data_IF_138288074241
#
_entry.id   IF_138288074241
#
_cell.length_a   1.000
_cell.length_b   1.000
_cell.length_c   1.000
_cell.angle_alpha   90.00
_cell.angle_beta   90.00
_cell.angle_gamma   90.00
#
_symmetry.space_group_name_H-M   'P 1'
#
loop_
_entity.id
_entity.type
_entity.pdbx_description
1 polymer ?
#
# COMPACT_ATOMS: atom_id res chain seq x y z
N UNK A 1 37.63 52.56 14.71
CA UNK A 1 37.57 52.08 15.66
C UNK A 1 36.14 53.51 16.41
N UNK A 2 36.02 54.07 16.92
CA UNK A 2 35.22 55.01 16.89
C UNK A 2 34.04 54.75 15.87
N UNK A 3 34.54 55.57 14.83
CA UNK A 3 33.73 55.25 13.43
C UNK A 3 33.01 53.78 12.86
N UNK A 4 33.68 53.00 13.86
CA UNK A 4 33.23 51.45 13.02
C UNK A 4 31.86 51.01 14.12
N UNK A 5 32.57 51.05 15.15
CA UNK A 5 30.93 51.22 16.13
C UNK A 5 29.73 52.06 16.16
N UNK A 6 30.40 53.24 15.61
CA UNK A 6 28.80 54.28 15.49
C UNK A 6 28.49 53.96 14.61
N UNK A 7 28.92 52.90 13.26
CA UNK A 7 28.49 52.97 11.95
C UNK A 7 27.83 51.79 12.27
N UNK A 8 28.00 51.02 13.05
CA UNK A 8 27.28 49.35 13.86
C UNK A 8 25.94 49.73 14.31
N UNK A 9 26.42 50.57 15.40
CA UNK A 9 25.09 51.47 16.09
C UNK A 9 23.69 52.13 14.91
N UNK A 10 24.64 52.75 14.40
CA UNK A 10 23.48 53.33 13.15
C UNK A 10 22.82 52.86 12.63
N UNK A 11 23.62 51.03 11.87
CA UNK A 11 23.05 49.98 11.07
C UNK A 11 22.42 49.56 12.07
N UNK A 12 22.09 49.42 13.26
CA UNK A 12 21.77 48.31 14.37
C UNK A 12 20.20 49.21 14.14
N UNK A 13 20.31 50.41 14.27
CA UNK A 13 19.11 51.23 14.52
C UNK A 13 18.07 51.55 13.59
N UNK A 14 18.86 51.74 12.26
CA UNK A 14 18.00 51.59 10.72
C UNK A 14 17.26 50.46 10.72
N UNK A 15 18.15 48.87 10.90
CA UNK A 15 17.69 47.80 11.18
C UNK A 15 16.19 48.16 11.94
N UNK A 16 16.26 48.40 12.93
CA UNK A 16 15.06 48.33 13.97
C UNK A 16 13.92 49.78 13.97
N UNK A 17 14.33 50.77 12.94
CA UNK A 17 13.15 51.39 12.62
C UNK A 17 12.61 51.17 11.00
N UNK A 18 13.24 50.19 10.57
CA UNK A 18 12.34 49.65 9.02
C UNK A 18 11.52 48.45 9.75
N UNK A 19 12.10 47.40 10.77
CA UNK A 19 11.72 46.40 11.26
C UNK A 19 10.33 46.97 11.70
N UNK A 20 10.31 48.40 12.42
CA UNK A 20 8.80 49.00 13.29
C UNK A 20 8.45 49.45 12.03
N UNK A 21 8.75 50.19 11.07
CA UNK A 21 8.02 50.31 9.60
C UNK A 21 6.89 49.60 8.91
N UNK A 22 7.85 48.57 8.83
CA UNK A 22 6.66 47.64 8.10
C UNK A 22 5.83 46.88 8.69
N UNK A 23 6.14 46.49 10.23
CA UNK A 23 4.88 46.13 11.51
C UNK A 23 3.73 46.86 10.76
N UNK A 24 4.02 47.84 10.96
CA UNK A 24 3.04 49.27 11.04
C UNK A 24 2.00 48.97 9.88
N UNK A 25 2.75 49.26 8.70
CA UNK A 25 1.96 49.36 7.60
C UNK A 25 1.16 47.85 6.66
N UNK A 26 1.70 46.46 7.65
CA UNK A 26 0.96 45.47 6.66
C UNK A 26 2.03 44.65 5.67
N UNK A 27 2.14 43.38 5.54
CA UNK A 27 3.17 42.83 4.71
C UNK A 27 2.06 41.84 3.68
N UNK A 28 2.63 41.92 2.32
CA UNK A 28 1.60 41.22 1.81
C UNK A 28 2.05 39.62 1.57
N UNK A 29 2.74 39.41 2.80
CA UNK A 29 3.04 38.06 2.88
C UNK A 29 2.02 36.84 3.67
N UNK A 30 2.25 37.32 5.13
CA UNK A 30 0.66 37.04 5.49
C UNK A 30 -0.01 37.65 6.72
N UNK A 31 -0.68 37.95 7.52
CA UNK A 31 -1.38 38.40 8.81
C UNK A 31 -0.20 38.45 9.78
N UNK A 32 0.44 37.00 9.62
CA UNK A 32 1.24 36.57 10.92
C UNK A 32 2.71 37.25 11.18
N UNK A 33 3.23 37.58 9.51
CA UNK A 33 4.21 38.81 9.86
C UNK A 33 4.02 40.36 10.35
N UNK A 34 3.10 39.93 10.50
CA UNK A 34 2.34 41.73 10.62
C UNK A 34 2.17 41.68 12.30
N UNK A 35 1.70 40.70 12.93
CA UNK A 35 1.66 40.17 14.50
C UNK A 35 3.13 39.97 14.88
N UNK A 36 4.04 39.73 14.46
CA UNK A 36 5.43 39.26 14.97
C UNK A 36 6.21 40.55 14.57
N UNK A 37 6.00 41.47 13.57
CA UNK A 37 6.55 42.52 13.13
C UNK A 37 5.54 43.58 14.69
N UNK A 38 5.25 43.60 15.25
CA UNK A 38 4.31 44.17 16.22
C UNK A 38 5.01 43.54 17.32
N UNK A 39 4.74 42.69 17.79
CA UNK A 39 5.28 41.95 18.82
C UNK A 39 6.86 42.23 19.10
N UNK A 40 7.52 42.30 18.33
CA UNK A 40 9.14 42.83 18.24
C UNK A 40 9.28 43.92 18.15
N UNK A 41 7.85 44.95 17.81
CA UNK A 41 8.12 46.47 18.18
C UNK A 41 7.97 46.52 19.33
N UNK A 42 7.13 46.09 19.96
CA UNK A 42 6.83 46.02 21.94
C UNK A 42 7.58 45.84 22.29
N UNK A 43 8.29 44.67 22.30
CA UNK A 43 9.46 43.71 22.76
C UNK A 43 10.34 44.45 23.01
N UNK A 44 10.96 45.78 21.87
CA UNK A 44 12.04 46.31 21.93
C UNK A 44 12.00 47.51 22.40
N UNK A 45 10.13 48.16 22.85
CA UNK A 45 9.93 49.27 23.77
C UNK A 45 10.16 48.81 25.39
N UNK A 46 10.34 47.64 25.68
CA UNK A 46 10.36 47.38 26.82
C UNK A 46 12.15 46.03 27.18
N UNK A 47 12.10 45.72 26.58
CA UNK A 47 13.13 44.39 27.08
C UNK A 47 14.86 44.86 25.65
N UNK A 48 14.53 46.29 24.99
CA UNK A 48 15.36 46.45 24.06
C UNK A 48 15.70 45.43 22.91
N UNK A 49 17.02 45.09 22.45
CA UNK A 49 17.28 44.12 20.86
C UNK A 49 16.96 42.89 21.18
N UNK A 50 17.50 42.26 22.45
CA UNK A 50 17.57 40.92 22.97
C UNK A 50 15.95 40.57 22.88
N UNK A 51 14.88 41.67 23.37
CA UNK A 51 13.83 40.47 23.34
C UNK A 51 12.83 40.87 21.93
N UNK A 52 13.29 41.82 21.13
CA UNK A 52 13.19 42.23 19.84
C UNK A 52 13.60 40.39 19.09
N UNK A 53 14.83 40.64 19.38
CA UNK A 53 15.30 38.88 18.78
C UNK A 53 14.50 37.49 19.38
N UNK A 54 14.28 37.48 20.24
CA UNK A 54 13.39 36.41 21.18
C UNK A 54 12.11 36.59 20.50
N UNK A 55 11.38 37.31 20.03
CA UNK A 55 10.21 37.79 19.39
C UNK A 55 10.18 37.31 17.81
N UNK A 56 11.56 37.51 17.24
CA UNK A 56 11.62 37.30 15.70
C UNK A 56 12.27 35.55 15.52
N UNK A 57 12.62 35.24 16.47
CA UNK A 57 13.18 33.83 16.93
C UNK A 57 11.85 32.84 16.89
N UNK A 58 10.98 33.34 18.34
CA UNK A 58 9.48 32.94 18.63
C UNK A 58 8.71 32.86 17.47
N UNK A 59 8.81 33.65 16.42
CA UNK A 59 8.04 33.82 15.52
C UNK A 59 8.41 33.22 14.13
N UNK A 60 10.43 32.45 13.44
CA UNK A 60 10.23 32.09 12.46
C UNK A 60 9.64 30.51 12.84
N UNK A 61 10.27 30.04 14.06
CA UNK A 61 9.82 28.87 15.05
C UNK A 61 8.22 28.60 14.68
N UNK A 62 7.48 29.61 14.81
CA UNK A 62 5.88 29.40 14.47
C UNK A 62 5.79 29.20 12.81
N UNK A 63 6.29 30.14 11.63
CA UNK A 63 6.32 30.29 10.54
C UNK A 63 6.80 29.18 10.07
N UNK A 64 7.82 28.44 10.50
CA UNK A 64 8.13 26.86 9.90
C UNK A 64 7.51 26.00 9.76
N UNK A 65 6.66 26.04 11.22
CA UNK A 65 5.38 25.03 11.92
C UNK A 65 4.89 25.69 10.79
N UNK A 66 4.41 26.35 10.21
CA UNK A 66 3.10 26.33 9.59
C UNK A 66 2.53 25.86 7.88
N UNK A 67 4.28 26.17 7.17
CA UNK A 67 4.31 25.73 6.06
C UNK A 67 4.52 23.97 6.02
N UNK A 68 5.09 23.36 7.34
CA UNK A 68 4.90 22.13 7.37
C UNK A 68 3.94 21.51 7.48
N UNK A 69 3.03 22.06 7.67
CA UNK A 69 1.74 21.24 7.79
C UNK A 69 0.53 20.92 6.37
N UNK A 70 1.24 22.35 5.96
CA UNK A 70 0.39 22.07 4.22
C UNK A 70 0.83 20.75 3.53
N UNK A 71 2.18 20.53 3.31
CA UNK A 71 2.56 19.18 2.41
C UNK A 71 1.66 18.04 2.86
N UNK A 72 1.79 18.25 3.87
CA UNK A 72 1.20 16.63 4.70
C UNK A 72 -0.34 16.67 4.23
N UNK A 73 -0.95 17.52 4.29
CA UNK A 73 -2.36 17.66 3.86
C UNK A 73 -2.38 16.98 2.61
N UNK A 74 -1.94 17.00 1.68
CA UNK A 74 -2.33 16.60 0.10
C UNK A 74 -2.08 15.33 -0.29
N UNK A 75 -0.76 14.53 0.38
CA UNK A 75 -0.29 13.02 -0.13
C UNK A 75 -1.22 11.97 0.78
N UNK A 76 -1.55 12.51 2.06
CA UNK A 76 -2.75 11.64 2.69
C UNK A 76 -3.82 11.80 2.10
N UNK A 77 -4.39 12.17 1.03
CA UNK A 77 -5.44 12.35 -0.08
C UNK A 77 -5.27 11.01 -0.92
N UNK A 78 -4.02 11.13 -1.56
CA UNK A 78 -4.05 10.27 -2.72
C UNK A 78 -3.71 8.29 -1.96
N UNK A 79 -2.88 8.78 -0.76
CA UNK A 79 -3.11 6.79 -0.13
C UNK A 79 -4.42 6.81 0.31
N UNK A 80 -5.11 7.27 0.85
CA UNK A 80 -6.68 6.86 0.78
C UNK A 80 -7.25 6.52 -0.15
N UNK A 81 -6.86 6.96 -1.54
CA UNK A 81 -7.65 6.11 -2.19
C UNK A 81 -7.11 5.10 -2.47
N UNK A 82 -5.88 5.16 -2.78
CA UNK A 82 -4.89 3.62 -2.57
C UNK A 82 -5.36 2.77 -1.89
N UNK A 83 -5.73 3.16 -0.58
CA UNK A 83 -6.19 2.76 0.54
C UNK A 83 -8.00 2.55 1.26
N UNK A 84 -8.72 2.78 0.49
CA UNK A 84 -9.87 2.18 -0.12
C UNK A 84 -10.00 1.21 -0.69
N UNK A 85 -9.06 1.09 -1.66
CA UNK A 85 -8.79 0.08 -2.61
C UNK A 85 -8.01 -0.80 -1.34
N UNK A 86 -6.92 -0.51 -0.94
CA UNK A 86 -6.35 -1.24 0.28
C UNK A 86 -7.55 -2.24 1.39
N UNK A 87 -9.40 -1.52 1.24
CA UNK A 87 -9.62 -2.15 2.28
C UNK A 87 -11.29 -2.94 1.60
N UNK A 88 -11.04 -2.34 0.18
CA UNK A 88 -11.80 -3.81 -0.28
C UNK A 88 -10.59 -4.78 -0.20
N UNK A 89 -9.56 -4.37 -0.76
CA UNK A 89 -8.51 -5.29 -0.46
C UNK A 89 -8.31 -6.42 0.72
N UNK A 90 -8.01 -5.18 1.58
CA UNK A 90 -7.95 -5.91 3.41
C UNK A 90 -9.14 -6.95 3.63
N UNK A 91 -10.24 -6.50 3.52
CA UNK A 91 -11.44 -7.45 3.71
C UNK A 91 -11.62 -8.42 3.08
N UNK A 92 -11.46 -8.62 1.23
CA UNK A 92 -10.89 -9.74 0.65
C UNK A 92 -9.83 -10.08 1.44
N UNK A 93 -8.18 -10.06 2.19
CA UNK A 93 -7.40 -10.32 3.30
C UNK A 93 -6.51 -10.01 2.22
N UNK A 94 -6.32 -9.12 1.39
CA UNK A 94 -4.95 -8.47 0.25
C UNK A 94 -4.09 -7.78 1.13
N UNK A 95 -3.26 -8.28 1.97
CA UNK A 95 -1.77 -7.77 2.38
C UNK A 95 -0.41 -7.35 2.15
N UNK A 96 0.11 -8.14 1.07
CA UNK A 96 0.13 -8.28 -0.19
C UNK A 96 0.84 -6.59 -0.54
N UNK A 97 0.54 -5.36 0.04
CA UNK A 97 0.09 -4.30 0.18
C UNK A 97 0.94 -3.43 0.46
N UNK A 98 1.96 -2.99 0.10
CA UNK A 98 2.90 -3.90 -0.87
C UNK A 98 3.42 -3.67 -2.69
N UNK A 99 2.30 -4.53 -2.99
CA UNK A 99 2.77 -5.15 -4.50
C UNK A 99 2.16 -4.56 -5.85
N UNK A 100 0.72 -4.10 -5.87
CA UNK A 100 0.23 -3.12 -7.25
C UNK A 100 -0.85 -2.24 -6.76
N UNK A 101 -0.85 -0.89 -6.65
CA UNK A 101 -1.65 -0.54 -5.17
C UNK A 101 -1.45 0.26 -4.12
N UNK A 102 -0.73 -0.69 -2.97
CA UNK A 102 0.31 -2.00 -3.00
C UNK A 102 1.38 -1.64 -3.29
N UNK A 103 2.13 -2.13 -4.72
CA UNK A 103 3.14 -1.74 -5.38
C UNK A 103 3.14 -0.12 -6.25
N UNK A 104 1.91 0.54 -5.91
CA UNK A 104 1.49 1.78 -5.88
C UNK A 104 1.27 2.82 -4.67
N UNK A 105 1.26 2.33 -3.43
CA UNK A 105 2.18 2.97 -2.19
C UNK A 105 3.53 3.00 -2.42
N UNK A 106 4.06 1.90 -2.93
CA UNK A 106 5.34 2.07 -2.71
C UNK A 106 5.77 2.69 -4.01
N UNK A 107 5.44 2.47 -5.33
CA UNK A 107 5.46 3.59 -6.56
C UNK A 107 5.01 4.63 -6.55
N UNK A 108 4.51 4.97 -5.53
CA UNK A 108 4.31 6.33 -4.70
C UNK A 108 5.08 6.72 -3.60
N UNK A 109 6.24 6.10 -3.59
CA UNK A 109 7.13 7.71 -3.39
C UNK A 109 8.51 7.27 -4.03
N UNK A 110 8.93 5.67 -4.20
CA UNK A 110 9.76 4.94 -5.20
C UNK A 110 9.40 5.05 -6.50
N UNK A 111 9.14 5.93 -7.25
CA UNK A 111 8.02 6.39 -8.46
C UNK A 111 9.39 5.79 -9.74
N UNK A 112 10.45 5.32 -9.48
CA UNK A 112 11.99 5.31 -9.50
C UNK A 112 12.37 3.95 -10.57
N UNK A 113 11.28 4.02 -11.63
CA UNK A 113 11.64 3.37 -12.92
C UNK A 113 11.41 1.58 -13.36
N UNK A 114 10.87 1.23 -14.39
CA UNK A 114 9.66 0.21 -14.69
C UNK A 114 10.25 -1.28 -15.99
N UNK A 115 9.75 -1.64 -16.29
CA UNK A 115 8.37 -2.89 -15.74
C UNK A 115 8.40 -4.34 -16.24
N UNK A 116 7.71 -5.27 -16.27
CA UNK A 116 7.61 -6.65 -16.72
C UNK A 116 5.98 -6.95 -16.92
N UNK A 117 5.72 -8.12 -16.51
CA UNK A 117 4.00 -8.31 -16.17
C UNK A 117 4.13 -9.14 -14.46
N UNK A 118 3.66 -8.36 -13.58
CA UNK A 118 4.45 -7.58 -13.00
C UNK A 118 5.37 -8.24 -11.81
N UNK A 119 6.75 -8.41 -11.82
CA UNK A 119 7.73 -9.06 -11.33
C UNK A 119 7.48 -8.83 -9.56
N UNK A 120 7.35 -7.57 -9.11
CA UNK A 120 7.39 -7.69 -7.58
C UNK A 120 6.26 -8.45 -7.18
N UNK A 121 5.04 -8.34 -7.57
CA UNK A 121 3.62 -8.99 -7.01
C UNK A 121 4.46 -10.44 -7.13
N UNK A 122 4.93 -11.41 -8.26
CA UNK A 122 4.48 -12.72 -8.60
C UNK A 122 6.32 -13.01 -7.29
N UNK A 123 6.99 -12.43 -6.66
CA UNK A 123 7.97 -12.46 -5.62
C UNK A 123 7.16 -12.86 -4.75
N UNK A 124 6.22 -11.69 -4.20
CA UNK A 124 5.95 -11.33 -2.83
C UNK A 124 4.74 -12.22 -2.44
N UNK A 125 3.69 -12.71 -3.91
CA UNK A 125 3.27 -14.06 -3.91
C UNK A 125 3.49 -15.01 -3.17
N UNK A 126 5.01 -15.57 -3.86
CA UNK A 126 5.64 -16.90 -3.68
C UNK A 126 6.09 -16.69 -2.21
N UNK A 127 6.80 -15.46 -2.01
CA UNK A 127 7.21 -15.38 -0.89
C UNK A 127 6.32 -15.66 0.27
N UNK A 128 4.97 -14.80 0.63
CA UNK A 128 3.89 -14.98 1.12
C UNK A 128 3.02 -16.12 1.64
N UNK A 129 3.07 -16.98 0.11
CA UNK A 129 2.62 -18.43 0.46
C UNK A 129 3.15 -19.28 0.86
N UNK A 130 4.29 -18.97 0.61
CA UNK A 130 5.38 -19.75 1.39
C UNK A 130 5.53 -19.82 2.80
N UNK A 131 5.54 -18.93 3.47
CA UNK A 131 5.25 -18.20 4.87
C UNK A 131 3.62 -18.61 5.51
N UNK A 132 2.57 -18.62 4.37
CA UNK A 132 1.64 -18.99 4.75
C UNK A 132 1.72 -20.62 4.78
N UNK A 133 2.17 -21.37 4.38
CA UNK A 133 2.47 -22.65 3.93
C UNK A 133 3.08 -23.17 5.21
N UNK A 134 4.44 -23.04 5.43
CA UNK A 134 5.52 -23.31 6.47
C UNK A 134 5.38 -22.72 7.48
N UNK A 135 4.58 -21.63 7.90
CA UNK A 135 4.11 -20.82 9.50
C UNK A 135 3.40 -21.64 9.69
N UNK A 136 2.06 -22.05 8.87
CA UNK A 136 0.55 -22.14 9.73
C UNK A 136 0.14 -20.61 9.28
N UNK A 137 0.14 -19.78 8.42
CA UNK A 137 -0.26 -18.35 8.91
C UNK A 137 -1.48 -18.17 7.59
N UNK A 138 -2.56 -18.50 8.26
CA UNK A 138 -3.49 -17.74 7.00
C UNK A 138 -3.78 -16.60 6.47
N UNK A 139 -3.32 -15.94 7.00
CA UNK A 139 -3.24 -14.41 6.74
C UNK A 139 -2.08 -13.94 5.44
N UNK A 140 -0.78 -15.06 5.97
CA UNK A 140 0.40 -15.08 4.36
C UNK A 140 -0.16 -15.63 3.54
N UNK A 141 -1.46 -16.73 3.56
CA UNK A 141 -2.22 -17.17 2.28
C UNK A 141 -3.32 -16.21 1.94
N UNK A 142 -3.91 -15.66 3.01
CA UNK A 142 -4.91 -14.28 2.50
C UNK A 142 -4.26 -13.11 1.67
N UNK A 143 -2.39 -13.30 2.08
CA UNK A 143 -1.76 -12.16 1.06
C UNK A 143 -1.61 -12.95 0.17
N UNK A 144 -1.01 -13.84 -0.15
CA UNK A 144 -0.92 -14.64 -1.63
C UNK A 144 -2.38 -14.95 -2.28
N UNK A 145 -3.22 -14.87 -1.75
CA UNK A 145 -4.99 -14.69 -2.50
C UNK A 145 -4.87 -13.52 -3.11
N UNK A 146 -4.38 -12.88 -2.62
CA UNK A 146 -4.53 -11.57 -3.33
C UNK A 146 -3.65 -10.40 -3.95
N UNK A 147 -2.38 -11.02 -3.62
CA UNK A 147 -1.18 -10.74 -4.93
C UNK A 147 -1.82 -11.36 -6.10
N UNK A 148 -2.59 -13.04 -5.80
CA UNK A 148 -2.88 -13.60 -7.04
C UNK A 148 -4.27 -13.08 -7.62
N UNK A 149 -5.28 -12.33 -6.69
CA UNK A 149 -6.27 -11.43 -7.26
C UNK A 149 -6.35 -10.76 -7.93
N UNK A 150 -5.23 -9.52 -7.53
CA UNK A 150 -4.51 -8.57 -7.93
C UNK A 150 -3.63 -8.73 -9.41
N UNK A 151 -3.05 -9.94 -9.09
CA UNK A 151 -2.58 -10.38 -10.39
C UNK A 151 -3.65 -10.97 -11.57
N UNK A 152 -4.76 -11.04 -11.10
CA UNK A 152 -5.85 -11.64 -12.19
C UNK A 152 -6.22 -10.63 -12.31
N UNK A 153 -6.72 -9.46 -12.12
CA UNK A 153 -7.16 -8.30 -11.78
C UNK A 153 -6.32 -7.14 -12.96
N UNK A 154 -5.08 -8.05 -12.95
CA UNK A 154 -3.80 -6.71 -14.22
C UNK A 154 -3.65 -8.20 -15.09
N UNK A 155 -3.99 -10.00 -15.58
CA UNK A 155 -3.71 -10.19 -16.40
C UNK A 155 -4.15 -9.33 -18.15
N UNK A 156 -3.30 -10.52 -18.79
CA UNK A 156 -4.24 -10.01 -20.30
C UNK A 156 -4.35 -11.21 -21.23
N UNK A 157 -3.94 -12.19 -21.14
CA UNK A 157 -3.57 -13.80 -22.08
C UNK A 157 -4.07 -14.99 -21.53
N UNK A 158 -4.34 -15.79 -21.84
CA UNK A 158 -5.08 -17.04 -21.70
C UNK A 158 -3.73 -17.86 -20.45
N UNK A 159 -2.58 -18.04 -20.93
CA UNK A 159 -1.75 -18.29 -20.40
C UNK A 159 -0.73 -17.48 -19.10
N UNK A 160 -0.75 -16.57 -19.31
CA UNK A 160 -1.03 -15.29 -17.85
C UNK A 160 -2.14 -16.09 -16.93
N UNK A 161 -3.57 -16.11 -17.51
CA UNK A 161 -4.44 -16.30 -16.76
C UNK A 161 -4.42 -17.92 -16.20
N UNK A 162 -4.52 -18.56 -16.99
CA UNK A 162 -3.97 -20.23 -16.47
C UNK A 162 -3.19 -20.42 -15.25
N UNK A 163 -1.84 -19.48 -15.33
CA UNK A 163 -0.92 -19.67 -14.38
C UNK A 163 -1.48 -19.00 -13.12
N UNK A 164 -2.15 -17.72 -13.55
CA UNK A 164 -2.60 -17.12 -12.29
C UNK A 164 -3.86 -17.67 -11.59
N UNK A 165 -4.59 -18.45 -11.83
CA UNK A 165 -5.93 -18.77 -11.41
C UNK A 165 -5.21 -20.29 -10.46
N UNK A 166 -4.16 -20.85 -11.44
CA UNK A 166 -3.79 -22.01 -10.68
C UNK A 166 -2.98 -21.15 -8.88
N UNK A 167 -2.28 -20.19 -9.17
CA UNK A 167 -1.96 -19.39 -7.58
C UNK A 167 -2.92 -19.76 -7.29
N UNK A 168 -3.99 -18.80 -7.49
CA UNK A 168 -5.36 -18.41 -6.63
C UNK A 168 -5.94 -19.62 -6.03
N UNK A 169 -6.17 -20.63 -7.04
CA UNK A 169 -7.01 -21.80 -6.43
C UNK A 169 -6.00 -22.97 -5.51
N UNK A 170 -4.77 -22.38 -5.69
CA UNK A 170 -3.57 -23.12 -4.36
C UNK A 170 -3.58 -22.80 -2.94
N UNK A 171 -3.64 -21.57 -2.91
CA UNK A 171 -3.83 -20.68 -1.73
C UNK A 171 -4.74 -20.71 -1.25
N UNK A 172 -6.50 -20.33 -2.14
CA UNK A 172 -7.50 -20.86 -1.20
C UNK A 172 -7.64 -22.12 -1.04
N UNK A 173 -6.90 -22.75 -1.73
CA UNK A 173 -7.33 -24.32 -1.08
C UNK A 173 -6.84 -24.56 0.41
N UNK A 174 -5.26 -23.75 0.48
CA UNK A 174 -4.73 -23.77 1.66
C UNK A 174 -5.46 -23.14 2.74
N UNK A 175 -6.34 -21.88 2.44
CA UNK A 175 -6.25 -21.19 3.75
C UNK A 175 -7.88 -21.99 4.01
N UNK A 176 -9.07 -22.59 3.03
CA UNK A 176 -9.66 -23.14 3.37
C UNK A 176 -9.53 -24.60 4.02
N UNK A 177 -8.58 -25.35 3.95
CA UNK A 177 -7.97 -26.24 4.50
C UNK A 177 -8.16 -26.29 6.25
N UNK A 178 -7.65 -24.58 6.61
CA UNK A 178 -6.92 -24.41 7.99
C UNK A 178 -8.76 -24.06 8.81
N UNK A 179 -9.22 -23.17 8.14
CA UNK A 179 -10.73 -22.70 8.38
C UNK A 179 -12.12 -23.48 8.45
N UNK A 180 -12.95 -23.57 9.47
CA UNK A 180 -14.14 -24.03 9.64
C UNK A 180 -15.12 -24.11 9.04
N UNK A 181 -14.40 -22.72 7.65
CA UNK A 181 -15.53 -22.35 6.73
C UNK A 181 -15.00 -22.96 5.36
N UNK A 182 -16.63 -22.89 4.73
CA UNK A 182 -16.51 -24.08 3.87
C UNK A 182 -16.16 -22.91 2.06
N UNK A 183 -15.97 -21.38 2.34
CA UNK A 183 -16.16 -20.87 1.45
C UNK A 183 -15.44 -20.68 0.61
N UNK A 184 -13.53 -20.37 1.26
CA UNK A 184 -12.19 -20.78 0.38
C UNK A 184 -12.31 -21.63 -0.46
N UNK A 185 -13.03 -22.75 0.33
CA UNK A 185 -12.32 -24.36 -0.47
C UNK A 185 -13.47 -24.46 -2.36
N UNK A 186 -14.62 -23.53 -1.53
CA UNK A 186 -15.77 -23.27 -2.48
C UNK A 186 -15.32 -22.59 -4.00
N UNK A 187 -14.66 -21.42 -3.31
CA UNK A 187 -14.21 -20.36 -4.20
C UNK A 187 -12.77 -21.66 -5.06
N UNK A 188 -12.11 -22.23 -4.14
CA UNK A 188 -11.25 -22.32 -5.11
C UNK A 188 -11.55 -23.40 -6.11
N UNK A 189 -12.31 -24.48 -5.59
CA UNK A 189 -13.06 -25.26 -6.62
C UNK A 189 -13.40 -24.86 -8.02
N UNK A 190 -14.13 -23.50 -7.88
CA UNK A 190 -14.88 -22.80 -8.85
C UNK A 190 -13.40 -22.07 -10.16
N UNK A 191 -12.05 -21.89 -9.37
CA UNK A 191 -10.94 -21.29 -10.01
C UNK A 191 -10.46 -22.50 -10.50
N UNK A 192 -10.38 -23.68 -10.20
CA UNK A 192 -9.47 -25.11 -10.67
C UNK A 192 -10.48 -25.24 -11.79
N UNK A 193 -11.78 -24.86 -11.82
CA UNK A 193 -12.40 -25.70 -13.19
C UNK A 193 -11.98 -24.53 -14.45
N UNK A 194 -12.46 -23.01 -13.76
CA UNK A 194 -12.16 -22.10 -14.69
C UNK A 194 -10.83 -22.61 -15.76
N UNK A 195 -9.86 -22.45 -14.89
CA UNK A 195 -8.72 -23.17 -15.34
C UNK A 195 -8.62 -24.25 -16.47
N UNK A 196 -8.95 -25.17 -16.38
CA UNK A 196 -9.19 -26.54 -17.55
C UNK A 196 -10.04 -25.82 -18.99
N UNK A 197 -10.59 -24.36 -18.37
CA UNK A 197 -11.34 -24.26 -19.85
C UNK A 197 -10.33 -23.49 -20.76
N UNK A 198 -9.44 -22.77 -20.10
CA UNK A 198 -7.91 -22.16 -21.09
C UNK A 198 -7.33 -23.31 -21.16
N UNK A 199 -6.64 -24.34 -20.57
CA UNK A 199 -6.02 -25.45 -20.09
C UNK A 199 -6.51 -26.68 -20.89
N UNK A 200 -7.20 -26.89 -21.93
CA UNK A 200 -7.55 -28.45 -22.62
C UNK A 200 -6.78 -28.98 -22.46
N UNK A 201 -7.12 -30.25 -22.52
CA UNK A 201 -6.34 -31.69 -22.68
C UNK A 201 -5.28 -31.82 -24.45
N UNK A 202 -6.04 -31.36 -25.21
CA UNK A 202 -5.52 -31.01 -26.37
C UNK A 202 -4.60 -30.05 -26.81
N UNK A 203 -4.71 -29.21 -25.82
CA UNK A 203 -3.98 -27.88 -26.43
C UNK A 203 -2.28 -28.09 -25.18
N UNK A 204 -2.56 -27.92 -23.78
CA UNK A 204 -1.99 -28.21 -22.96
C UNK A 204 -2.11 -29.88 -21.98
N UNK A 205 -1.51 -31.04 -22.41
CA UNK A 205 -2.31 -31.88 -21.70
C UNK A 205 -1.60 -32.11 -20.15
N UNK A 206 -0.48 -31.78 -20.18
CA UNK A 206 0.43 -31.72 -18.78
C UNK A 206 -0.43 -30.84 -17.99
N UNK A 207 -0.54 -29.61 -18.17
CA UNK A 207 -1.31 -28.37 -17.33
C UNK A 207 -2.69 -28.91 -17.05
N UNK A 208 -3.47 -29.09 -18.11
CA UNK A 208 -4.32 -30.05 -17.82
C UNK A 208 -4.68 -31.31 -16.83
N UNK A 209 -3.63 -32.13 -16.54
CA UNK A 209 -3.73 -33.05 -16.03
C UNK A 209 -3.04 -32.36 -14.47
N UNK A 210 -2.20 -31.34 -14.14
CA UNK A 210 -1.67 -30.83 -13.34
C UNK A 210 -2.80 -29.69 -12.44
N UNK A 211 -3.60 -29.35 -13.73
CA UNK A 211 -4.71 -28.69 -12.73
C UNK A 211 -6.20 -29.36 -12.34
N UNK A 212 -6.23 -31.22 -12.65
CA UNK A 212 -7.01 -32.03 -12.37
C UNK A 212 -6.91 -32.51 -10.86
N UNK A 213 -5.80 -32.77 -11.20
CA UNK A 213 -4.77 -32.83 -9.80
C UNK A 213 -5.21 -31.78 -8.22
N UNK A 214 -4.69 -30.60 -9.07
CA UNK A 214 -5.18 -29.61 -8.02
C UNK A 214 -6.54 -29.29 -7.59
N UNK A 215 -7.34 -29.53 -8.74
CA UNK A 215 -9.02 -29.81 -8.38
C UNK A 215 -9.58 -30.70 -7.17
N UNK A 216 -8.79 -31.96 -7.43
CA UNK A 216 -9.20 -33.29 -6.24
C UNK A 216 -9.01 -32.70 -4.87
N UNK A 217 -8.31 -31.91 -4.54
CA UNK A 217 -7.63 -31.50 -3.30
C UNK A 217 -8.89 -30.34 -2.35
N UNK A 218 -9.25 -29.32 -2.62
CA UNK A 218 -10.35 -29.22 -1.88
C UNK A 218 -12.03 -29.50 -2.30
N UNK A 219 -11.92 -30.55 -3.05
CA UNK A 219 -13.23 -31.34 -3.26
C UNK A 219 -13.39 -32.32 -2.20
N UNK A 220 -12.11 -33.10 -1.88
CA UNK A 220 -11.91 -33.81 -0.61
C UNK A 220 -12.31 -33.30 0.71
N UNK A 221 -11.62 -32.30 0.72
CA UNK A 221 -11.35 -31.40 1.95
C UNK A 221 -13.05 -31.02 2.20
N UNK A 222 -13.87 -30.59 1.43
CA UNK A 222 -15.25 -30.25 1.42
C UNK A 222 -16.14 -31.52 1.58
N UNK A 223 -16.15 -32.55 1.49
CA UNK A 223 -16.57 -34.04 1.17
C UNK A 223 -16.19 -34.94 2.91
N UNK A 224 -14.78 -34.31 3.37
CA UNK A 224 -14.34 -34.73 4.48
C UNK A 224 -15.50 -33.31 5.53
N UNK A 225 -16.05 -32.65 4.90
CA UNK A 225 -16.77 -31.84 6.20
C UNK A 225 -18.53 -31.51 6.05
N UNK A 226 -18.80 -32.64 5.10
CA UNK A 226 -20.48 -33.10 4.92
C UNK A 226 -20.63 -34.27 4.82
N UNK A 227 -22.03 -34.15 5.05
CA UNK A 227 -22.59 -35.62 5.83
C UNK A 227 -23.01 -36.69 4.43
N UNK A 228 -22.11 -36.49 3.19
CA UNK A 228 -22.52 -37.61 1.99
C UNK A 228 -20.88 -37.37 1.12
N UNK A 229 -21.52 -38.40 0.03
CA UNK A 229 -20.28 -39.10 -0.83
C UNK A 229 -19.93 -38.18 -2.04
N UNK A 230 -20.75 -37.28 -2.37
CA UNK A 230 -20.56 -36.91 -3.91
C UNK A 230 -18.90 -35.82 -3.98
N UNK A 231 -18.82 -35.31 -2.90
CA UNK A 231 -17.48 -33.99 -3.49
C UNK A 231 -16.17 -35.26 -3.16
N UNK A 232 -16.61 -35.89 -2.69
CA UNK A 232 -15.33 -37.32 -2.73
C UNK A 232 -15.28 -38.36 -3.89
N UNK A 233 -16.65 -38.53 -4.53
CA UNK A 233 -16.64 -39.28 -5.64
C UNK A 233 -15.84 -38.28 -7.03
N UNK A 234 -16.34 -36.60 -6.87
CA UNK A 234 -15.84 -35.99 -7.76
C UNK A 234 -14.41 -36.12 -7.72
N UNK A 235 -13.97 -36.03 -6.41
CA UNK A 235 -12.49 -35.86 -6.09
C UNK A 235 -11.58 -37.18 -6.77
N UNK A 236 -12.37 -38.46 -6.47
CA UNK A 236 -12.05 -39.05 -7.27
C UNK A 236 -11.68 -39.46 -8.49
N UNK A 237 -12.51 -38.37 -9.29
CA UNK A 237 -12.86 -38.65 -10.91
C UNK A 237 -11.85 -37.11 -11.23
N UNK A 238 -11.60 -36.57 -10.31
CA UNK A 238 -10.29 -35.69 -10.97
C UNK A 238 -8.89 -36.35 -10.89
N UNK A 239 -9.06 -37.06 -9.69
CA UNK A 239 -7.72 -37.46 -9.45
C UNK A 239 -7.46 -38.63 -10.71
N UNK A 240 -8.55 -39.24 -10.99
CA UNK A 240 -8.26 -40.20 -12.20
C UNK A 240 -8.14 -39.19 -13.36
N UNK A 241 -8.69 -38.30 -13.94
CA UNK A 241 -8.24 -37.32 -14.90
C UNK A 241 -6.64 -36.92 -15.26
N UNK A 242 -6.77 -37.02 -13.58
CA UNK A 242 -4.88 -36.48 -14.07
C UNK A 242 -3.87 -37.61 -13.64
N UNK A 243 -4.48 -39.12 -14.08
CA UNK A 243 -3.32 -40.04 -14.04
C UNK A 243 -4.20 -40.97 -15.35
N UNK A 244 -4.27 -39.95 -16.65
CA UNK A 244 -4.80 -40.22 -17.82
C UNK A 244 -3.67 -39.91 -18.92
N UNK A 245 -2.34 -39.17 -17.91
CA UNK A 245 -1.20 -38.10 -18.61
C UNK A 245 0.30 -38.73 -18.14
#
# INVERSE_FOLDING_TARGET
MGRTQENELESAVSIALDVIARGKQGTNLNAFVDVVLTEAAEKTKGSGLDGAAQAADDALIELDRQEAEQRKAIRRKRILILEAAVRQHMLRRDAAAVVELIERLIAEEHATERPAWHLGFRVQYDEYRIEGEDKGLNFSLEIAIECARRMIATARDSDERGTAAILLGTVLSRLGERESGTAWLEEAVNIFHAALEEWTRERVPLDWARTQNSLGFPLRTLGERESGAARLEAAISAYRAALEE
#
